data_IF_615315854815
#
_entry.id   IF_615315854815
#
_cell.length_a   1.000
_cell.length_b   1.000
_cell.length_c   1.000
_cell.angle_alpha   90.00
_cell.angle_beta   90.00
_cell.angle_gamma   90.00
#
_symmetry.space_group_name_H-M   'P 1'
#
loop_
_entity.id
_entity.type
_entity.pdbx_description
1 polymer ?
#
# COMPACT_ATOMS: atom_id res chain seq x y z
N UNK A 1 15.87 -9.59 0.64
CA UNK A 1 16.49 -7.96 0.77
C UNK A 1 15.63 -7.74 1.88
N UNK A 2 15.82 -7.23 3.00
CA UNK A 2 15.37 -7.05 4.25
C UNK A 2 14.02 -5.84 3.83
N UNK A 3 12.45 -6.28 3.94
CA UNK A 3 11.56 -5.08 4.21
C UNK A 3 11.36 -4.84 5.35
N UNK A 4 12.36 -3.32 5.27
CA UNK A 4 12.24 -2.19 6.33
C UNK A 4 10.48 -1.59 6.62
N UNK A 5 10.33 -1.62 7.89
CA UNK A 5 9.03 -0.95 8.11
C UNK A 5 10.02 0.50 7.75
N UNK A 6 8.66 1.10 7.37
CA UNK A 6 9.01 2.57 6.82
C UNK A 6 8.02 3.10 8.03
N UNK A 7 7.97 3.27 9.58
CA UNK A 7 7.05 4.01 10.81
C UNK A 7 7.22 5.35 10.12
N UNK A 8 8.68 5.66 9.88
CA UNK A 8 9.01 7.26 9.56
C UNK A 8 8.64 7.48 8.76
N UNK A 9 7.94 7.31 7.20
CA UNK A 9 7.94 7.38 5.77
C UNK A 9 6.94 7.57 5.73
N UNK A 10 6.18 6.37 6.29
CA UNK A 10 4.69 5.82 5.58
C UNK A 10 3.82 7.45 5.56
N UNK A 11 3.69 8.20 6.83
CA UNK A 11 3.31 9.18 6.72
C UNK A 11 3.21 10.30 5.14
N UNK A 12 4.11 10.28 4.72
CA UNK A 12 4.11 10.93 3.32
C UNK A 12 3.90 9.98 2.28
N UNK A 13 4.01 8.77 2.43
CA UNK A 13 3.93 7.61 1.32
C UNK A 13 2.81 7.44 1.56
N UNK A 14 1.88 7.18 2.22
CA UNK A 14 0.27 7.45 2.11
C UNK A 14 -0.13 8.07 1.80
N UNK A 15 -0.05 9.26 1.50
CA UNK A 15 -0.23 10.92 0.69
C UNK A 15 -0.11 10.18 -1.01
N UNK A 16 0.91 10.02 -1.28
CA UNK A 16 1.39 9.10 -2.73
C UNK A 16 0.56 7.63 -2.76
N UNK A 17 0.54 7.05 -1.79
CA UNK A 17 -0.64 5.92 -2.25
C UNK A 17 -2.59 6.56 -2.18
N UNK A 18 -2.46 7.09 -1.76
CA UNK A 18 -4.08 7.75 -2.26
C UNK A 18 -4.29 8.11 -3.71
N UNK A 19 -2.73 9.01 -4.11
CA UNK A 19 -3.01 9.42 -5.30
C UNK A 19 -2.79 7.77 -6.27
N UNK A 20 -2.01 7.45 -5.67
CA UNK A 20 -1.99 5.60 -6.64
C UNK A 20 -3.29 5.14 -6.70
N UNK A 21 -3.87 4.57 -5.43
CA UNK A 21 -4.84 3.78 -5.44
C UNK A 21 -6.45 5.13 -4.38
N UNK A 22 -6.91 5.96 -5.87
CA UNK A 22 -7.98 6.84 -5.73
C UNK A 22 -9.17 5.79 -4.78
N UNK A 23 -9.27 4.77 -5.36
CA UNK A 23 -10.52 3.45 -4.14
C UNK A 23 -9.93 3.11 -2.73
N UNK A 24 -9.06 3.54 -2.51
CA UNK A 24 -8.78 3.22 -0.77
C UNK A 24 -8.80 4.57 -0.66
N UNK A 25 -9.61 4.51 1.21
CA UNK A 25 -9.25 6.04 1.58
C UNK A 25 -8.63 6.07 2.36
N UNK A 26 -7.83 7.97 2.80
CA UNK A 26 -7.22 7.87 3.59
C UNK A 26 -7.08 7.11 4.91
N UNK A 27 -7.93 6.96 5.33
CA UNK A 27 -8.34 5.49 6.98
C UNK A 27 -7.47 4.53 6.63
N UNK A 28 -7.85 3.79 5.71
CA UNK A 28 -7.74 2.18 5.12
C UNK A 28 -5.98 2.55 4.84
N UNK A 29 -5.48 3.41 4.61
CA UNK A 29 -3.92 3.24 4.88
C UNK A 29 -3.30 3.82 5.60
N UNK A 30 -4.19 4.55 6.40
CA UNK A 30 -3.45 4.89 7.69
C UNK A 30 -3.37 3.61 8.88
N UNK A 31 -4.67 2.74 8.90
CA UNK A 31 -4.67 1.57 9.12
C UNK A 31 -3.65 0.23 9.14
N UNK A 32 -3.28 0.34 7.94
CA UNK A 32 -2.62 -0.39 7.51
C UNK A 32 -0.70 -0.23 7.91
N UNK A 33 -0.69 1.31 8.30
CA UNK A 33 0.32 1.89 8.98
C UNK A 33 2.04 1.49 8.45
N UNK A 34 2.00 1.36 6.80
CA UNK A 34 2.96 1.03 5.88
C UNK A 34 2.93 -1.01 5.64
N UNK A 35 2.48 -1.29 6.34
CA UNK A 35 2.29 -2.61 6.23
C UNK A 35 1.92 -3.23 4.92
N UNK A 36 2.99 -3.90 4.21
CA UNK A 36 2.68 -4.39 3.07
C UNK A 36 1.50 -4.89 2.88
N UNK A 37 1.52 -6.11 3.42
CA UNK A 37 0.57 -7.47 3.16
C UNK A 37 -0.89 -7.16 3.46
N UNK A 38 -1.54 -5.83 4.51
CA UNK A 38 -2.79 -5.32 4.61
C UNK A 38 -3.06 -4.29 3.59
N UNK A 39 -1.79 -3.60 2.74
CA UNK A 39 -1.81 -2.98 1.66
C UNK A 39 -2.40 -3.43 0.68
N UNK A 40 -1.92 -5.05 0.20
CA UNK A 40 -2.22 -5.80 -0.56
C UNK A 40 -3.96 -6.30 -0.25
N UNK A 41 -4.53 -6.86 0.77
CA UNK A 41 -5.53 -6.83 0.91
C UNK A 41 -6.67 -6.07 0.87
N UNK A 42 -6.55 -4.84 1.29
CA UNK A 42 -7.16 -3.55 0.71
C UNK A 42 -7.40 -3.20 -0.41
N UNK A 43 -6.32 -3.50 -1.06
CA UNK A 43 -6.24 -3.24 -2.68
C UNK A 43 -7.20 -4.02 -3.53
N UNK A 44 -6.91 -5.29 -3.45
CA UNK A 44 -7.21 -7.01 -3.59
C UNK A 44 -9.20 -6.39 -3.81
N UNK A 45 -9.12 -6.07 -2.14
CA UNK A 45 -10.77 -6.16 -2.38
C UNK A 45 -11.35 -4.68 -2.79
N UNK A 46 -11.19 -3.41 -3.11
CA UNK A 46 -11.32 -2.31 -3.75
C UNK A 46 -11.01 -1.92 -5.24
N UNK A 47 -10.20 -3.02 -5.61
CA UNK A 47 -9.98 -3.22 -6.88
C UNK A 47 -10.31 -4.32 -7.52
N UNK A 48 -10.72 -5.53 -6.79
CA UNK A 48 -11.18 -6.55 -7.22
C UNK A 48 -10.30 -7.25 -7.98
N UNK A 49 -9.07 -7.02 -7.68
CA UNK A 49 -7.78 -8.13 -8.18
C UNK A 49 -7.18 -9.24 -7.44
N UNK A 50 -6.51 -9.75 -8.06
CA UNK A 50 -6.32 -11.45 -7.68
C UNK A 50 -5.18 -10.23 -6.35
N UNK A 51 -4.49 -11.52 -5.21
CA UNK A 51 -3.44 -11.22 -4.58
C UNK A 51 -2.05 -10.87 -5.30
N UNK A 52 -1.84 -11.70 -6.35
CA UNK A 52 -0.65 -11.36 -7.42
C UNK A 52 -0.48 -10.00 -7.45
N UNK A 53 -1.49 -9.39 -8.13
CA UNK A 53 -1.73 -8.80 -9.02
C UNK A 53 -1.82 -7.41 -7.53
N UNK A 54 -2.19 -7.61 -6.88
CA UNK A 54 -2.44 -6.14 -5.42
C UNK A 54 -0.86 -5.82 -4.47
N UNK A 55 -0.29 -7.71 -4.63
CA UNK A 55 0.86 -7.33 -4.17
C UNK A 55 2.20 -7.00 -5.39
N UNK A 56 2.26 -7.29 -6.27
CA UNK A 56 2.99 -6.80 -7.39
C UNK A 56 2.71 -5.12 -7.42
N UNK A 57 2.08 -4.63 -7.37
CA UNK A 57 1.59 -2.96 -7.22
C UNK A 57 1.65 -2.61 -6.41
N UNK A 58 1.75 -3.20 -4.72
CA UNK A 58 2.49 -2.60 -3.57
C UNK A 58 4.05 -2.63 -3.42
N UNK A 59 4.54 -3.63 -4.00
CA UNK A 59 6.37 -3.76 -4.31
C UNK A 59 6.25 -2.85 -5.57
N UNK A 60 5.81 -2.90 -6.30
CA UNK A 60 5.97 -1.56 -7.33
C UNK A 60 5.91 -0.19 -6.65
N UNK A 61 5.17 0.06 -5.61
CA UNK A 61 5.03 1.43 -4.84
C UNK A 61 5.92 1.53 -3.71
N UNK A 62 6.30 0.32 -3.32
CA UNK A 62 7.79 0.48 -2.50
C UNK A 62 9.19 -0.03 -2.97
N UNK A 63 8.96 0.09 -4.60
CA UNK A 63 10.23 0.00 -4.84
C UNK A 63 10.63 1.28 -5.39
N UNK A 64 9.00 2.21 -5.70
CA UNK A 64 9.53 3.22 -6.32
C UNK A 64 10.25 4.58 -5.27
N UNK A 65 9.77 4.31 -3.93
CA UNK A 65 9.64 5.16 -2.87
C UNK A 65 10.39 4.47 -1.75
#
# INVERSE_FOLDING_TARGET
>A
MGYKYYEGNWGEMRARAKLQWDKVSYDELEQTKGNFDELADIIQERYGLDRDDAMAQVEDFFSRY
#
